data_IF_938359126414
#
_entry.id   IF_938359126414
#
_cell.length_a   1.000
_cell.length_b   1.000
_cell.length_c   1.000
_cell.angle_alpha   90.00
_cell.angle_beta   90.00
_cell.angle_gamma   90.00
#
_symmetry.space_group_name_H-M   'P 1'
#
loop_
_entity.id
_entity.type
_entity.pdbx_description
1 polymer ?
#
# COMPACT_ATOMS: atom_id res chain seq x y z
N UNK A 1 -5.82 -4.71 17.69
CA UNK A 1 -5.30 -2.96 18.30
C UNK A 1 -4.77 -2.32 16.85
N UNK A 2 -5.41 -1.76 16.46
CA UNK A 2 -5.11 -0.40 15.94
C UNK A 2 -4.83 0.54 16.01
N UNK A 3 -3.69 1.27 16.07
CA UNK A 3 -2.98 2.66 16.89
C UNK A 3 -3.12 3.79 15.49
N UNK A 4 -3.84 4.71 15.69
CA UNK A 4 -3.80 5.93 15.11
C UNK A 4 -2.68 6.87 15.81
N UNK A 5 -1.33 7.11 15.87
CA UNK A 5 -0.91 8.00 16.19
C UNK A 5 -1.16 9.33 15.84
N UNK A 6 -1.71 10.61 16.36
CA UNK A 6 -1.69 11.90 16.04
C UNK A 6 -0.10 12.57 16.07
N UNK A 7 0.51 12.15 14.78
CA UNK A 7 1.52 13.52 14.29
C UNK A 7 0.33 13.93 12.98
N UNK A 8 -0.03 14.58 13.88
CA UNK A 8 -0.86 14.94 12.29
C UNK A 8 -0.44 16.13 11.67
N UNK A 9 0.42 15.69 10.50
CA UNK A 9 0.12 16.61 9.24
C UNK A 9 -0.96 16.27 8.59
N UNK A 10 -2.01 17.86 8.26
CA UNK A 10 -3.00 17.48 7.64
C UNK A 10 -3.29 16.56 6.41
N UNK A 11 -1.73 16.28 6.24
CA UNK A 11 -1.66 15.03 5.13
C UNK A 11 -1.30 14.03 4.66
N UNK A 12 -0.71 13.34 5.70
CA UNK A 12 -0.20 12.16 6.07
C UNK A 12 -0.58 11.76 7.95
N UNK A 13 -0.84 11.12 7.64
CA UNK A 13 -1.53 9.91 8.61
C UNK A 13 -0.72 8.50 9.15
N UNK A 14 0.12 8.30 10.40
CA UNK A 14 0.39 6.73 10.60
C UNK A 14 -0.54 6.43 11.02
N UNK A 15 -0.78 4.65 10.66
CA UNK A 15 -1.83 3.93 11.06
C UNK A 15 -0.35 2.65 11.18
N UNK A 16 -0.75 1.80 12.29
CA UNK A 16 -0.47 0.51 13.04
C UNK A 16 -1.19 -0.14 13.18
N UNK A 17 -0.94 -1.53 12.85
CA UNK A 17 -1.24 -3.10 13.06
C UNK A 17 -0.90 -3.39 14.22
N UNK A 18 -1.42 -5.15 14.27
CA UNK A 18 -0.39 -6.11 14.53
C UNK A 18 0.84 -6.69 13.68
N UNK A 19 0.62 -6.54 12.44
CA UNK A 19 1.24 -7.25 11.52
C UNK A 19 1.64 -6.01 10.26
N UNK A 20 1.17 -4.70 10.00
CA UNK A 20 1.79 -3.93 9.49
C UNK A 20 1.78 -2.44 9.60
N UNK A 21 2.38 -1.44 9.72
CA UNK A 21 2.37 -0.36 9.45
C UNK A 21 2.53 0.55 8.53
N UNK A 22 2.34 1.89 8.32
CA UNK A 22 2.91 2.76 7.16
C UNK A 22 2.09 3.53 7.57
N UNK A 23 1.49 4.66 6.38
CA UNK A 23 0.96 6.36 6.34
C UNK A 23 -0.30 6.29 5.52
N UNK A 24 -1.20 7.02 5.85
CA UNK A 24 -2.44 7.30 5.42
C UNK A 24 -2.32 8.18 4.45
N UNK A 25 -2.09 8.96 2.86
CA UNK A 25 -2.46 10.15 2.30
C UNK A 25 -3.26 10.29 2.60
N UNK A 26 -3.62 11.96 3.28
CA UNK A 26 -4.95 12.27 2.66
C UNK A 26 -5.50 12.67 1.15
N UNK A 27 -6.94 12.90 1.24
CA UNK A 27 -7.06 13.68 -0.22
C UNK A 27 -6.80 14.96 -0.81
N UNK A 28 -5.93 15.70 0.47
CA UNK A 28 -5.06 16.62 0.23
C UNK A 28 -3.81 16.66 0.03
N UNK A 29 -3.16 15.41 0.08
CA UNK A 29 -2.25 15.22 -0.46
C UNK A 29 -1.46 16.00 -1.97
N UNK A 30 -0.90 16.68 -2.36
CA UNK A 30 -0.51 17.22 -3.51
C UNK A 30 0.47 17.01 -4.33
N UNK A 31 1.39 15.90 -3.96
CA UNK A 31 2.47 14.88 -4.31
C UNK A 31 2.13 14.76 -5.39
N UNK A 32 3.51 14.00 -6.22
CA UNK A 32 3.07 13.21 -6.98
C UNK A 32 2.59 11.83 -6.69
N UNK A 33 1.32 11.43 -7.68
CA UNK A 33 0.42 10.35 -7.27
C UNK A 33 0.49 9.46 -8.33
N UNK A 34 -0.01 7.99 -8.51
CA UNK A 34 0.45 6.93 -9.56
C UNK A 34 -1.33 6.87 -9.90
N UNK A 35 -2.15 7.47 -9.00
CA UNK A 35 -3.25 6.85 -9.17
C UNK A 35 -4.23 8.09 -9.73
N UNK A 36 -3.37 9.25 -9.99
CA UNK A 36 -4.09 10.93 -10.97
C UNK A 36 -4.59 11.55 -9.48
N UNK A 37 -5.54 12.42 -10.01
CA UNK A 37 -5.73 13.43 -8.91
C UNK A 37 -7.37 13.39 -9.14
N UNK A 38 -8.02 12.17 -9.51
CA UNK A 38 -9.24 11.78 -9.63
C UNK A 38 -9.93 11.51 -8.13
N UNK A 39 -11.04 11.56 -8.14
CA UNK A 39 -11.94 11.42 -6.92
C UNK A 39 -11.02 10.74 -5.64
N UNK A 40 -10.12 11.29 -5.44
CA UNK A 40 -9.65 10.79 -3.86
C UNK A 40 -10.76 10.75 -2.78
N UNK A 41 -10.29 10.04 -1.41
CA UNK A 41 -11.24 10.07 -0.54
C UNK A 41 -9.86 9.95 0.57
N UNK A 42 -10.23 9.82 2.13
CA UNK A 42 -8.91 10.06 3.13
C UNK A 42 -10.00 8.86 3.67
N UNK A 43 -8.93 6.96 3.28
CA UNK A 43 -8.97 6.09 4.34
C UNK A 43 -9.15 6.46 5.76
N UNK A 44 -10.28 6.05 6.46
CA UNK A 44 -10.14 5.90 7.78
C UNK A 44 -9.44 4.52 8.00
N UNK A 45 -9.24 4.75 9.55
CA UNK A 45 -8.59 3.52 10.17
C UNK A 45 -9.41 2.08 9.99
N UNK A 46 -10.97 2.24 10.04
CA UNK A 46 -11.85 0.91 9.85
C UNK A 46 -11.53 0.61 8.31
N UNK A 47 -11.53 1.29 7.46
CA UNK A 47 -10.93 1.35 5.82
C UNK A 47 -9.71 0.52 5.96
N UNK A 48 -8.29 0.80 6.37
CA UNK A 48 -7.27 0.34 6.73
C UNK A 48 -7.35 -1.48 7.00
N UNK A 49 -8.20 -1.34 8.04
CA UNK A 49 -8.48 -2.83 8.83
C UNK A 49 -8.82 -3.63 7.45
N UNK A 50 -9.67 -3.39 7.22
CA UNK A 50 -10.68 -3.76 6.19
C UNK A 50 -9.73 -4.39 5.42
N UNK A 51 -9.08 -3.47 4.65
CA UNK A 51 -8.04 -3.65 3.60
C UNK A 51 -6.80 -4.54 3.76
N UNK A 52 -6.20 -4.48 4.44
CA UNK A 52 -5.10 -5.47 5.50
C UNK A 52 -6.11 -6.71 5.16
N UNK A 53 -7.23 -7.04 6.03
CA UNK A 53 -7.70 -8.31 6.31
C UNK A 53 -8.10 -9.00 4.63
N UNK A 54 -8.40 -8.28 3.71
CA UNK A 54 -8.75 -8.43 2.40
C UNK A 54 -7.79 -8.65 1.55
N UNK A 55 -6.60 -7.89 1.46
CA UNK A 55 -4.76 -8.26 1.27
C UNK A 55 -4.20 -9.77 2.01
N UNK A 56 -4.55 -9.65 3.34
CA UNK A 56 -4.22 -11.27 3.89
C UNK A 56 -4.93 -12.48 2.83
N UNK A 57 -6.48 -12.60 3.38
CA UNK A 57 -7.03 -13.40 2.59
C UNK A 57 -6.63 -13.56 0.99
N UNK A 58 -6.49 -12.84 0.39
CA UNK A 58 -6.57 -13.14 -0.95
C UNK A 58 -4.77 -13.17 -1.79
N UNK A 59 -4.03 -12.25 -1.47
CA UNK A 59 -2.95 -12.03 -1.71
C UNK A 59 -2.35 -13.15 -2.24
N UNK A 60 -2.32 -14.42 -1.41
CA UNK A 60 -1.72 -15.90 -2.11
C UNK A 60 -2.02 -16.42 -3.39
N UNK A 61 -3.17 -15.86 -3.56
CA UNK A 61 -3.93 -16.32 -4.70
C UNK A 61 -3.73 -15.52 -6.21
N UNK A 62 -3.71 -14.52 -5.94
CA UNK A 62 -3.32 -13.54 -6.54
C UNK A 62 -1.72 -13.28 -7.36
N UNK A 63 -1.02 -14.04 -6.29
CA UNK A 63 0.51 -13.73 -6.81
C UNK A 63 0.86 -14.90 -6.63
N UNK A 64 0.11 -15.89 -7.02
CA UNK A 64 0.13 -17.67 -7.38
C UNK A 64 1.52 -17.96 -8.84
N UNK A 65 1.54 -16.72 -10.09
CA UNK A 65 2.74 -16.87 -10.71
C UNK A 65 3.82 -16.43 -10.52
N UNK A 66 4.16 -15.80 -9.13
CA UNK A 66 5.58 -15.10 -8.42
C UNK A 66 6.56 -14.39 -9.17
N UNK A 67 5.57 -13.76 -10.40
CA UNK A 67 6.56 -12.46 -10.85
C UNK A 67 7.58 -11.58 -10.05
N UNK A 68 8.71 -11.90 -11.18
CA UNK A 68 9.85 -10.70 -10.32
C UNK A 68 10.21 -11.30 -9.01
N UNK A 69 9.72 -13.04 -8.48
CA UNK A 69 10.06 -13.21 -6.88
C UNK A 69 11.10 -14.03 -6.98
N UNK A 70 11.97 -14.20 -7.46
CA UNK A 70 12.98 -15.34 -8.04
C UNK A 70 14.69 -15.22 -7.57
N UNK A 71 15.39 -16.13 -7.35
CA UNK A 71 16.81 -15.60 -6.28
C UNK A 71 16.47 -14.90 -5.05
N UNK A 72 17.25 -13.22 -5.27
CA UNK A 72 16.57 -13.10 -4.11
C UNK A 72 16.08 -12.00 -3.66
N UNK A 73 15.30 -12.39 -4.38
CA UNK A 73 13.48 -11.07 -4.78
C UNK A 73 12.40 -12.17 -3.87
N UNK A 74 11.59 -11.48 -2.62
CA UNK A 74 11.31 -12.14 -1.72
C UNK A 74 9.63 -12.86 -2.13
N UNK A 75 9.20 -13.64 -1.97
CA UNK A 75 7.62 -14.20 -2.01
C UNK A 75 7.21 -13.43 -1.60
N UNK A 76 5.97 -12.24 -2.00
CA UNK A 76 5.97 -11.36 -1.25
C UNK A 76 4.51 -11.76 0.00
N UNK A 77 4.02 -12.87 -0.36
CA UNK A 77 2.47 -13.18 0.37
C UNK A 77 3.59 -13.80 1.61
N UNK A 78 4.39 -14.21 1.42
CA UNK A 78 5.51 -14.88 2.75
C UNK A 78 6.22 -13.60 3.55
N UNK A 79 6.00 -12.97 3.10
CA UNK A 79 6.82 -12.05 3.98
C UNK A 79 6.34 -10.43 3.89
N UNK A 80 4.61 -10.10 4.29
CA UNK A 80 3.99 -8.97 4.52
C UNK A 80 4.17 -8.35 5.48
N UNK A 81 4.51 -8.84 6.55
CA UNK A 81 4.97 -8.54 7.76
C UNK A 81 6.39 -7.00 7.85
N UNK A 82 7.68 -7.72 6.49
CA UNK A 82 8.68 -6.77 6.40
C UNK A 82 8.42 -5.83 5.31
N UNK A 83 7.11 -5.40 4.92
CA UNK A 83 7.16 -4.18 4.07
C UNK A 83 6.22 -3.36 5.29
N UNK A 84 6.78 -1.54 5.15
CA UNK A 84 6.29 -0.55 5.39
C UNK A 84 5.03 -0.24 4.27
N UNK A 85 4.18 0.28 4.70
CA UNK A 85 2.98 0.21 3.46
C UNK A 85 2.87 1.97 3.50
N UNK A 86 2.31 2.32 2.47
CA UNK A 86 1.76 3.66 1.66
C UNK A 86 0.13 3.85 1.52
N UNK A 87 -1.31 4.12 1.98
CA UNK A 87 -2.25 3.89 1.20
C UNK A 87 -2.93 5.07 0.67
N UNK A 88 -3.72 5.33 -0.85
CA UNK A 88 -4.34 5.96 -1.02
C UNK A 88 -5.45 5.60 -0.98
N UNK A 89 -6.37 6.49 -0.62
CA UNK A 89 -7.19 6.21 -1.30
C UNK A 89 -8.29 6.78 -2.36
N UNK A 90 -8.99 6.21 -3.50
CA UNK A 90 -9.76 6.76 -4.92
C UNK A 90 -11.47 6.21 -4.89
N UNK A 91 -12.05 6.95 -5.73
CA UNK A 91 -13.61 6.47 -6.02
C UNK A 91 -13.67 5.39 -7.44
N UNK A 92 -14.06 4.57 -7.67
CA UNK A 92 -14.32 4.48 -9.09
C UNK A 92 -15.81 5.27 -9.72
N UNK A 93 -15.69 5.45 -10.99
CA UNK A 93 -17.04 6.26 -11.39
C UNK A 93 -18.09 5.60 -10.58
N UNK A 94 -18.47 4.35 -10.27
CA UNK A 94 -19.56 3.30 -9.51
C UNK A 94 -19.54 4.39 -8.00
N UNK A 95 -18.43 4.89 -7.73
CA UNK A 95 -18.49 5.25 -6.43
C UNK A 95 -17.62 3.97 -5.13
N UNK A 96 -17.41 2.72 -5.63
CA UNK A 96 -16.90 2.12 -5.33
C UNK A 96 -15.29 2.59 -4.21
N UNK A 97 -15.68 2.14 -2.91
CA UNK A 97 -13.74 2.66 -2.46
C UNK A 97 -12.84 1.80 -2.75
N UNK A 98 -11.54 2.49 -3.46
CA UNK A 98 -10.57 1.56 -3.22
C UNK A 98 -9.54 2.54 -2.84
N UNK A 99 -8.35 1.04 -2.59
CA UNK A 99 -7.09 1.23 -1.21
C UNK A 99 -6.41 0.92 -3.07
N UNK A 100 -5.34 2.09 -2.84
CA UNK A 100 -4.31 1.26 -3.34
C UNK A 100 -3.21 1.29 -2.42
N UNK A 101 -2.17 0.22 -2.12
CA UNK A 101 -1.64 0.18 -1.23
C UNK A 101 -0.66 -0.37 -1.35
N UNK A 102 0.80 0.49 -1.48
CA UNK A 102 2.15 0.85 -1.84
C UNK A 102 2.90 0.29 -0.72
N UNK A 103 4.05 -1.12 -1.15
CA UNK A 103 4.68 -1.72 -0.58
C UNK A 103 6.13 -1.54 -0.76
N UNK A 104 7.11 -0.74 0.97
CA UNK A 104 8.80 -0.30 0.90
C UNK A 104 8.98 -1.95 1.30
N UNK A 105 10.30 -2.39 1.06
CA UNK A 105 11.06 -3.33 1.91
C UNK A 105 11.40 -2.01 3.13
N UNK A 106 11.07 -2.88 4.11
CA UNK A 106 11.90 -2.11 5.86
C UNK A 106 13.08 -2.17 6.17
N UNK A 107 14.50 -2.55 5.15
CA UNK A 107 15.51 -2.61 5.44
C UNK A 107 15.63 -1.30 4.65
N UNK A 108 15.55 -0.59 3.42
CA UNK A 108 15.80 0.48 2.79
C UNK A 108 15.46 1.45 3.21
N UNK A 109 16.36 2.10 4.04
CA UNK A 109 16.31 2.60 5.00
C UNK A 109 16.61 4.29 4.18
N UNK A 110 16.90 4.31 3.12
CA UNK A 110 16.61 6.10 2.27
C UNK A 110 15.18 6.12 2.22
N UNK A 111 14.53 4.75 1.45
CA UNK A 111 13.23 5.00 0.85
C UNK A 111 12.56 5.26 2.23
N UNK A 112 12.39 5.21 3.07
CA UNK A 112 12.22 4.77 4.61
C UNK A 112 12.25 6.45 5.26
N UNK A 113 13.10 7.12 4.52
CA UNK A 113 13.49 8.69 5.21
C UNK A 113 12.01 9.38 5.35
N UNK A 114 11.95 8.91 3.53
CA UNK A 114 10.71 10.11 3.17
C UNK A 114 9.00 9.51 3.23
N UNK A 115 8.94 8.27 3.59
CA UNK A 115 7.96 7.49 3.69
C UNK A 115 6.50 8.13 4.40
N UNK A 116 6.41 9.68 5.33
CA UNK A 116 5.68 10.19 5.60
C UNK A 116 5.26 11.43 4.79
N UNK A 117 6.41 11.65 3.94
CA UNK A 117 6.20 12.86 3.19
C UNK A 117 6.05 13.02 1.61
N UNK A 118 6.66 11.72 0.96
CA UNK A 118 6.11 11.47 -0.32
C UNK A 118 5.40 10.21 -0.83
N UNK A 119 4.85 9.74 -1.51
CA UNK A 119 4.66 8.63 -2.11
C UNK A 119 6.08 8.00 -2.76
N UNK A 120 6.59 7.00 -2.47
CA UNK A 120 7.61 6.43 -2.73
C UNK A 120 6.85 5.33 -4.16
N UNK A 121 8.08 5.93 -5.43
CA UNK A 121 8.22 5.07 -6.11
C UNK A 121 9.32 4.75 -6.80
N UNK A 122 9.75 3.36 -6.81
CA UNK A 122 10.85 2.71 -7.15
C UNK A 122 10.87 2.13 -8.44
N UNK A 123 11.84 2.34 -9.52
CA UNK A 123 11.49 1.55 -10.85
C UNK A 123 11.94 0.56 -11.29
N UNK A 124 12.99 -0.10 -10.03
CA UNK A 124 13.41 -1.71 -9.89
C UNK A 124 13.34 -2.61 -8.84
N UNK A 125 14.37 -2.90 -8.38
CA UNK A 125 14.26 -3.55 -7.16
C UNK A 125 13.45 -4.63 -7.15
N UNK A 126 12.54 -5.40 -7.97
CA UNK A 126 12.11 -6.78 -7.80
C UNK A 126 11.00 -6.81 -6.69
N UNK A 127 10.56 -7.94 -5.81
CA UNK A 127 9.52 -7.78 -5.47
C UNK A 127 9.55 -7.03 -3.67
N UNK A 128 10.98 -6.24 -3.83
CA UNK A 128 11.20 -5.45 -2.98
C UNK A 128 9.98 -4.57 -2.55
N UNK A 129 9.67 -3.94 -3.95
CA UNK A 129 8.70 -2.91 -4.15
C UNK A 129 7.65 -2.93 -4.72
N UNK A 130 6.79 -3.38 -4.65
CA UNK A 130 5.05 -3.82 -5.08
C UNK A 130 3.95 -3.09 -5.08
N UNK A 131 2.82 -2.77 -5.38
CA UNK A 131 1.32 -2.45 -4.95
C UNK A 131 0.51 -3.01 -5.66
N UNK A 132 -0.93 -2.96 -4.87
CA UNK A 132 -2.46 -3.68 -5.03
C UNK A 132 -2.96 -2.98 -4.84
N UNK A 133 -4.40 -2.95 -5.47
CA UNK A 133 -5.23 -2.49 -5.06
C UNK A 133 -6.56 -3.21 -4.35
N UNK A 134 -7.38 -2.91 -3.03
CA UNK A 134 -8.45 -3.29 -2.81
C UNK A 134 -9.93 -2.68 -3.01
N UNK A 135 -10.44 -3.01 -3.85
CA UNK A 135 -11.87 -2.58 -3.72
C UNK A 135 -12.26 -2.72 -2.41
N UNK A 136 -12.93 -1.77 -0.95
CA UNK A 136 -13.61 -2.20 0.04
C UNK A 136 -14.92 -2.61 -0.60
N UNK A 137 -15.64 -1.80 -1.51
CA UNK A 137 -17.35 -2.12 -1.79
C UNK A 137 -17.34 -3.60 -1.94
N UNK A 138 -16.80 -3.72 -3.24
CA UNK A 138 -16.52 -5.34 -3.49
C UNK A 138 -16.14 -6.61 -2.70
N UNK A 139 -14.87 -6.14 -2.04
CA UNK A 139 -14.05 -7.07 -1.06
C UNK A 139 -13.03 -7.76 -2.09
N UNK A 140 -12.37 -6.72 -3.18
CA UNK A 140 -11.80 -7.54 -4.25
C UNK A 140 -10.38 -6.94 -3.90
N UNK A 141 -9.00 -8.26 -4.01
CA UNK A 141 -7.92 -7.63 -4.38
C UNK A 141 -7.58 -7.95 -6.02
N UNK A 142 -7.03 -6.88 -6.68
CA UNK A 142 -6.83 -6.71 -7.49
C UNK A 142 -5.82 -5.27 -8.26
N UNK A 143 -5.20 -5.77 -9.32
CA UNK A 143 -3.85 -4.93 -9.96
C UNK A 143 -2.49 -5.05 -8.92
N UNK A 144 -2.23 -6.47 -9.29
CA UNK A 144 -0.76 -6.47 -8.77
C UNK A 144 -0.20 -5.82 -9.76
N UNK A 145 0.72 -4.95 -9.05
CA UNK A 145 1.89 -4.70 -9.66
C UNK A 145 3.38 -5.10 -8.89
N UNK A 146 4.33 -5.89 -9.17
CA UNK A 146 5.64 -6.08 -8.96
C UNK A 146 6.99 -5.54 -10.16
N UNK A 147 7.85 -4.88 -9.13
CA UNK A 147 8.94 -3.96 -10.12
C UNK A 147 9.38 -5.21 -10.53
N UNK A 148 9.92 -4.63 -11.73
CA UNK A 148 11.14 -5.76 -12.21
C UNK A 148 12.58 -5.30 -11.60
N UNK A 149 13.47 -6.39 -12.08
CA UNK A 149 14.86 -6.49 -11.32
C UNK A 149 15.59 -5.68 -12.72
N UNK A 150 16.55 -4.76 -12.37
CA UNK A 150 17.20 -4.16 -13.24
C UNK A 150 18.62 -5.21 -13.79
#
# INVERSE_FOLDING_TARGET
>A
MVYCNAQNNDVTQKVEGKCFDGYIFSEKYVGFNPLGDIDKFTPNESDIVKAEKILKEQIKDLNKDLLNQVGNCPVIHKKLSKYKRQYVGTKTENGDKVIWINFIWSKDKDALVKLSEEIIIVLDGCSYYWSVKVNLTTGKLFDLSINGSA
#
